data_IF_910970501001
#
_entry.id   IF_910970501001
#
_cell.length_a   1.000
_cell.length_b   1.000
_cell.length_c   1.000
_cell.angle_alpha   90.00
_cell.angle_beta   90.00
_cell.angle_gamma   90.00
#
_symmetry.space_group_name_H-M   'P 1'
#
loop_
_entity.id
_entity.type
_entity.pdbx_description
1 polymer ?
#
# COMPACT_ATOMS: atom_id res chain seq x y z
N UNK A 1 -4.72 -11.96 -11.54
CA UNK A 1 -3.63 -11.56 -11.21
C UNK A 1 -2.99 -12.07 -9.67
N UNK A 2 -1.55 -11.85 -9.15
CA UNK A 2 -1.66 -12.78 -8.13
C UNK A 2 -0.75 -11.46 -6.97
N UNK A 3 -0.63 -10.57 -7.54
CA UNK A 3 0.54 -9.63 -6.92
C UNK A 3 -0.98 -8.44 -6.56
N UNK A 4 -0.95 -7.69 -5.23
CA UNK A 4 -1.57 -6.76 -4.83
C UNK A 4 -0.51 -5.63 -4.03
N UNK A 5 -0.48 -4.75 -4.52
CA UNK A 5 0.30 -3.31 -3.89
C UNK A 5 -0.85 -2.70 -3.31
N UNK A 6 -0.81 -2.62 -1.83
CA UNK A 6 -1.32 -1.87 -0.69
C UNK A 6 -0.25 -0.22 -1.02
N UNK A 7 -1.14 0.48 -0.28
CA UNK A 7 -0.98 1.69 0.29
C UNK A 7 -1.45 2.57 1.08
N UNK A 8 -1.64 2.63 2.52
CA UNK A 8 -2.84 3.43 3.31
C UNK A 8 -2.32 4.92 3.99
N UNK A 9 -3.11 5.75 4.34
CA UNK A 9 -2.62 7.05 5.06
C UNK A 9 -3.21 6.88 6.94
N UNK A 10 -3.01 7.25 7.32
CA UNK A 10 -2.91 7.23 8.91
C UNK A 10 -1.94 8.10 9.94
N UNK A 11 -2.80 8.39 11.14
CA UNK A 11 -2.23 9.70 11.68
C UNK A 11 -1.10 8.38 12.84
N UNK A 12 -0.74 8.10 12.94
CA UNK A 12 0.21 7.49 13.06
C UNK A 12 1.20 6.24 12.93
N UNK A 13 2.30 6.04 13.37
CA UNK A 13 3.37 4.95 12.19
C UNK A 13 3.72 3.68 12.96
N UNK A 14 2.81 3.33 14.12
CA UNK A 14 2.90 2.24 14.98
C UNK A 14 1.25 1.24 14.33
N UNK A 15 1.40 -0.12 14.44
CA UNK A 15 0.76 -1.07 13.99
C UNK A 15 -0.68 -0.51 14.32
N UNK A 16 -1.17 0.01 15.57
CA UNK A 16 -1.90 0.48 16.41
C UNK A 16 -2.41 1.52 15.69
N UNK A 17 -1.80 2.20 14.59
CA UNK A 17 -2.33 3.94 14.13
C UNK A 17 -3.78 3.96 13.62
N UNK A 18 -4.32 4.76 13.88
CA UNK A 18 -5.40 5.15 13.49
C UNK A 18 -5.33 5.39 11.68
N UNK A 19 -6.29 4.34 10.83
CA UNK A 19 -6.37 4.53 8.94
C UNK A 19 -7.67 5.83 8.73
N UNK A 20 -7.20 6.22 7.79
CA UNK A 20 -7.55 7.11 7.37
C UNK A 20 -8.23 6.66 5.67
N UNK A 21 -7.23 6.07 5.02
CA UNK A 21 -7.60 4.99 3.48
C UNK A 21 -6.86 3.86 3.37
N UNK A 22 -7.19 3.32 2.76
CA UNK A 22 -6.88 2.09 2.59
C UNK A 22 -7.19 2.11 1.09
N UNK A 23 -6.09 1.58 -0.09
CA UNK A 23 -5.80 2.11 -1.44
C UNK A 23 -5.48 0.37 -1.75
N UNK A 24 -5.76 -0.22 -2.73
CA UNK A 24 -5.05 -1.36 -2.72
C UNK A 24 -5.22 -1.12 -4.91
N UNK A 25 -3.77 -2.24 -5.10
CA UNK A 25 -4.72 -2.67 -7.02
C UNK A 25 -3.76 -3.38 -7.34
N UNK A 26 -4.09 -4.62 -8.15
CA UNK A 26 -3.55 -5.90 -8.49
C UNK A 26 -2.54 -5.21 -9.73
N UNK A 27 -1.74 -6.19 -9.76
CA UNK A 27 -0.56 -5.69 -10.82
C UNK A 27 0.16 -7.11 -11.24
N UNK A 28 1.17 -7.39 -11.90
CA UNK A 28 1.46 -7.80 -12.75
C UNK A 28 2.83 -7.16 -12.62
N UNK A 29 3.80 -7.72 -12.21
CA UNK A 29 5.46 -7.23 -11.79
C UNK A 29 6.60 -7.46 -12.73
N UNK A 30 5.64 -8.60 -13.82
CA UNK A 30 6.80 -8.30 -14.76
C UNK A 30 6.85 -7.41 -16.06
N UNK A 31 5.26 -7.32 -16.33
CA UNK A 31 4.79 -5.93 -17.48
C UNK A 31 4.42 -4.86 -16.76
N UNK A 32 4.12 -4.60 -15.26
CA UNK A 32 3.87 -3.74 -14.92
C UNK A 32 2.34 -3.59 -15.69
N UNK A 33 1.65 -4.30 -16.10
CA UNK A 33 0.17 -3.74 -16.13
C UNK A 33 -0.38 -3.66 -14.54
N UNK A 34 -1.57 -2.74 -14.93
CA UNK A 34 -2.20 -2.53 -14.16
C UNK A 34 -3.82 -3.07 -13.82
N UNK A 35 -4.29 -3.87 -12.25
CA UNK A 35 -5.37 -4.20 -12.78
C UNK A 35 -6.64 -4.08 -12.09
N UNK A 36 -7.75 -4.45 -11.69
CA UNK A 36 -8.49 -4.01 -10.38
C UNK A 36 -7.67 -2.61 -9.39
N UNK A 37 -9.03 -2.27 -9.03
CA UNK A 37 -8.40 -1.28 -8.16
C UNK A 37 -9.41 -1.04 -7.40
N UNK A 38 -8.69 -0.61 -5.85
CA UNK A 38 -9.45 -0.49 -4.46
C UNK A 38 -9.27 1.17 -3.91
N UNK A 39 -10.36 1.53 -3.58
CA UNK A 39 -10.10 2.59 -2.55
C UNK A 39 -11.22 3.18 -1.77
N UNK A 40 -10.58 2.94 -0.62
CA UNK A 40 -11.98 2.98 0.50
C UNK A 40 -11.56 4.15 1.55
N UNK A 41 -12.08 5.27 1.75
CA UNK A 41 -11.40 6.18 2.84
C UNK A 41 -12.98 6.14 4.23
N UNK A 42 -11.81 5.81 5.63
CA UNK A 42 -12.32 5.58 6.61
C UNK A 42 -12.50 6.85 7.19
N UNK A 43 -13.82 7.21 7.46
CA UNK A 43 -13.55 8.50 8.91
C UNK A 43 -12.78 8.67 10.05
N UNK A 44 -12.50 9.80 10.08
CA UNK A 44 -11.51 10.03 11.24
C UNK A 44 -12.36 10.40 12.13
N UNK A 45 -13.68 10.74 12.48
CA UNK A 45 -14.73 10.98 13.15
C UNK A 45 -15.41 9.97 13.58
N UNK A 46 -15.25 8.54 12.72
CA UNK A 46 -15.69 7.41 13.65
C UNK A 46 -14.72 6.56 14.49
N UNK A 47 -15.36 5.82 15.74
CA UNK A 47 -14.39 5.09 16.81
C UNK A 47 -13.57 4.40 15.84
N UNK A 48 -12.30 4.44 16.13
CA UNK A 48 -11.75 3.42 16.12
C UNK A 48 -10.86 2.69 17.52
N UNK A 49 -11.44 1.89 18.30
CA UNK A 49 -11.74 2.04 19.49
C UNK A 49 -10.12 1.10 19.75
N UNK A 50 -9.16 1.42 20.16
CA UNK A 50 -7.43 1.06 20.95
C UNK A 50 -6.38 1.14 19.75
N UNK A 51 -7.25 2.12 19.02
CA UNK A 51 -5.90 2.35 17.35
C UNK A 51 -5.53 4.18 17.84
N UNK A 52 -4.24 4.27 17.86
CA UNK A 52 -3.48 5.48 18.29
C UNK A 52 -3.54 6.92 17.29
N UNK A 53 -2.93 7.83 17.41
CA UNK A 53 -2.50 9.05 17.07
C UNK A 53 -1.70 9.64 17.40
N UNK A 54 -0.89 10.44 16.46
CA UNK A 54 0.55 10.94 16.72
C UNK A 54 0.52 12.23 16.47
N UNK A 55 0.72 13.72 17.27
CA UNK A 55 0.88 14.62 16.98
C UNK A 55 1.73 15.43 15.77
N UNK A 56 3.13 14.43 15.54
CA UNK A 56 3.95 14.48 14.66
C UNK A 56 3.56 14.05 13.43
N UNK A 57 2.60 13.24 13.48
CA UNK A 57 2.21 12.66 12.19
C UNK A 57 0.80 13.45 11.83
N UNK A 58 -0.03 13.87 12.67
CA UNK A 58 -1.00 15.36 12.35
C UNK A 58 -0.20 16.65 11.59
N UNK A 59 0.77 16.68 12.30
CA UNK A 59 1.60 18.21 12.27
C UNK A 59 2.15 18.09 10.63
N UNK A 60 2.38 16.70 10.25
CA UNK A 60 3.05 16.30 8.88
C UNK A 60 1.86 16.61 8.19
N UNK A 61 0.55 16.09 8.36
CA UNK A 61 -0.44 16.08 7.26
C UNK A 61 -1.05 17.84 7.33
N UNK A 62 -0.67 18.34 8.48
CA UNK A 62 -0.86 20.10 8.07
C UNK A 62 0.02 20.11 6.99
N UNK A 63 0.97 19.80 6.42
CA UNK A 63 2.01 20.51 5.38
C UNK A 63 1.01 19.85 4.15
N UNK A 64 0.56 19.27 4.13
CA UNK A 64 0.09 18.46 2.85
C UNK A 64 -1.10 19.07 1.94
N UNK A 65 -0.67 18.74 0.91
CA UNK A 65 -1.82 19.36 -0.30
C UNK A 65 -3.04 19.58 -0.21
N UNK A 66 -3.84 20.53 -0.09
CA UNK A 66 -5.57 20.74 0.33
C UNK A 66 -6.08 19.53 -0.44
N UNK A 67 -5.97 18.86 -1.42
CA UNK A 67 -6.37 17.98 -2.07
C UNK A 67 -6.34 16.83 -0.92
N UNK A 68 -4.75 16.44 -0.78
CA UNK A 68 -4.18 15.36 -0.42
C UNK A 68 -5.13 15.33 0.98
N UNK A 69 -5.25 16.37 1.77
CA UNK A 69 -5.88 16.53 2.97
C UNK A 69 -7.37 16.31 2.78
N UNK A 70 -7.97 16.31 1.59
CA UNK A 70 -9.70 16.31 1.39
C UNK A 70 -9.78 15.34 1.06
N UNK A 71 -8.55 14.26 0.75
CA UNK A 71 -8.96 12.64 0.61
C UNK A 71 -9.02 11.94 1.63
N UNK A 72 -7.93 12.58 2.16
CA UNK A 72 -7.71 11.91 3.39
C UNK A 72 -8.13 11.66 4.37
N UNK A 73 -8.95 12.96 5.09
CA UNK A 73 -10.36 12.88 5.71
C UNK A 73 -11.74 13.09 5.55
N UNK A 74 -11.37 12.93 4.01
CA UNK A 74 -13.38 12.80 3.42
C UNK A 74 -14.37 11.44 3.81
N UNK A 75 -13.23 10.49 4.75
CA UNK A 75 -13.86 9.02 4.82
C UNK A 75 -14.91 9.54 5.64
N UNK A 76 -15.97 8.32 4.92
CA UNK A 76 -17.79 8.18 5.95
C UNK A 76 -17.81 7.07 6.51
N UNK A 77 -16.93 5.84 5.94
CA UNK A 77 -17.28 4.57 6.42
C UNK A 77 -16.56 4.27 7.09
N UNK A 78 -16.74 2.88 8.16
CA UNK A 78 -16.24 2.56 9.38
C UNK A 78 -15.08 1.81 9.15
N UNK A 79 -13.51 1.57 9.95
CA UNK A 79 -12.94 0.80 9.60
C UNK A 79 -13.36 -0.56 9.25
N UNK A 80 -14.41 -0.90 10.04
CA UNK A 80 -14.56 -2.84 9.85
C UNK A 80 -15.03 -3.14 8.20
N UNK A 81 -16.03 -2.15 7.58
CA UNK A 81 -16.56 -1.79 6.72
C UNK A 81 -15.92 -2.41 6.07
N UNK A 82 -14.53 -0.66 6.09
CA UNK A 82 -13.38 -0.79 5.06
C UNK A 82 -12.41 -1.98 4.47
N UNK A 83 -12.03 -2.99 5.63
CA UNK A 83 -11.32 -3.92 5.81
C UNK A 83 -12.58 -5.23 5.26
N UNK A 84 -14.02 -5.19 5.54
CA UNK A 84 -14.70 -6.28 4.97
C UNK A 84 -14.63 -6.02 3.60
N UNK A 85 -14.72 -4.79 2.71
CA UNK A 85 -14.97 -4.20 1.36
C UNK A 85 -13.31 -5.19 0.80
N UNK A 86 -12.60 -4.35 1.61
CA UNK A 86 -10.82 -4.77 1.32
C UNK A 86 -10.69 -6.47 0.37
N UNK A 87 -11.21 -7.46 1.89
CA UNK A 87 -11.13 -8.79 1.96
C UNK A 87 -12.11 -9.46 0.78
N UNK A 88 -13.40 -9.00 0.49
CA UNK A 88 -14.62 -9.02 -0.38
C UNK A 88 -13.52 -8.71 -2.39
N UNK A 89 -12.84 -7.34 -1.92
CA UNK A 89 -12.21 -6.80 -3.29
C UNK A 89 -11.25 -8.16 -3.42
N UNK A 90 -10.17 -8.52 -2.63
CA UNK A 90 -9.23 -9.02 -2.72
C UNK A 90 -9.62 -11.07 -3.56
N UNK A 91 -10.69 -11.28 -2.52
CA UNK A 91 -11.39 -12.35 -2.72
C UNK A 91 -12.00 -12.46 -4.29
N UNK A 92 -12.54 -11.76 -4.97
CA UNK A 92 -13.47 -11.33 -5.97
C UNK A 92 -12.15 -11.31 -7.55
N UNK A 93 -11.04 -11.19 -7.23
CA UNK A 93 -10.07 -10.96 -7.85
C UNK A 93 -8.55 -11.54 -8.03
N UNK A 94 -8.74 -12.83 -6.93
CA UNK A 94 -7.31 -13.63 -6.63
C UNK A 94 -8.24 -15.00 -6.11
N UNK A 95 -7.55 -15.97 -6.69
CA UNK A 95 -7.78 -17.28 -6.34
C UNK A 95 -7.04 -17.73 -5.34
N UNK A 96 -7.68 -17.52 -3.83
CA UNK A 96 -6.78 -17.68 -2.84
C UNK A 96 -5.40 -17.47 -2.20
N UNK A 97 -4.37 -17.24 -3.24
CA UNK A 97 -2.58 -16.65 -3.54
C UNK A 97 -2.75 -15.54 -3.76
N UNK A 98 -2.81 -14.66 -2.44
CA UNK A 98 -2.18 -13.38 -3.46
C UNK A 98 -1.09 -12.93 -2.57
N UNK A 99 -0.09 -12.24 -3.52
CA UNK A 99 1.54 -11.68 -2.90
C UNK A 99 1.28 -10.38 -2.45
N UNK A 100 1.00 -9.76 -1.58
CA UNK A 100 0.45 -8.40 -0.83
C UNK A 100 1.78 -7.50 -0.72
N UNK A 101 1.77 -6.39 -1.22
CA UNK A 101 2.82 -5.84 -1.53
C UNK A 101 2.82 -4.14 -0.53
N UNK A 102 4.23 -4.03 0.08
CA UNK A 102 3.95 -2.60 1.33
C UNK A 102 4.86 -1.88 0.38
N UNK A 103 5.29 -0.32 0.16
CA UNK A 103 6.66 0.40 -0.02
C UNK A 103 7.00 0.52 1.65
N UNK A 104 7.05 -0.18 2.27
CA UNK A 104 7.80 -0.58 4.16
C UNK A 104 6.80 -1.12 4.14
N UNK A 105 6.65 -2.55 3.96
CA UNK A 105 5.88 -3.23 4.61
C UNK A 105 5.60 -3.59 6.08
N UNK A 106 6.40 -3.20 6.47
CA UNK A 106 6.44 -3.27 7.86
C UNK A 106 5.31 -2.13 8.71
N UNK A 107 5.23 -1.39 7.92
CA UNK A 107 3.98 -0.12 7.60
C UNK A 107 2.54 -0.43 7.09
N UNK A 108 2.19 -0.60 6.12
CA UNK A 108 1.09 -1.10 5.23
C UNK A 108 0.37 -2.66 5.77
N UNK A 109 0.98 -3.44 5.73
CA UNK A 109 0.82 -4.86 5.56
C UNK A 109 0.69 -4.98 7.62
N UNK A 110 1.74 -4.79 7.98
CA UNK A 110 1.50 -4.94 9.66
C UNK A 110 0.09 -3.98 10.22
N UNK A 111 0.02 -2.75 9.61
CA UNK A 111 -1.04 -2.04 10.14
C UNK A 111 -2.51 -2.86 9.80
N UNK A 112 -2.60 -2.87 8.58
CA UNK A 112 -3.64 -3.62 8.52
C UNK A 112 -3.74 -5.18 8.88
N UNK A 113 -2.85 -5.83 9.00
CA UNK A 113 -2.93 -6.86 9.95
C UNK A 113 -3.55 -6.92 11.03
N UNK A 114 -2.73 -5.82 11.79
CA UNK A 114 -3.13 -5.50 13.12
C UNK A 114 -4.66 -4.97 13.15
N UNK A 115 -5.36 -4.05 12.35
CA UNK A 115 -6.51 -4.26 12.29
C UNK A 115 -7.63 -5.53 12.21
N UNK A 116 -7.06 -5.94 11.13
CA UNK A 116 -7.83 -7.30 11.54
C UNK A 116 -8.20 -7.72 13.11
N UNK A 117 -6.69 -8.37 13.10
CA UNK A 117 -6.64 -9.06 14.38
C UNK A 117 -7.64 -8.03 15.43
N UNK A 118 -7.78 -6.60 15.42
CA UNK A 118 -8.13 -6.06 16.40
C UNK A 118 -9.52 -6.30 16.42
N UNK A 119 -10.53 -6.50 15.30
CA UNK A 119 -11.36 -6.44 15.10
C UNK A 119 -12.04 -7.76 14.83
N UNK A 120 -11.58 -8.97 15.18
CA UNK A 120 -11.67 -10.23 15.31
C UNK A 120 -11.67 -10.89 13.89
N UNK A 121 -11.24 -10.35 12.75
CA UNK A 121 -11.44 -10.39 11.37
C UNK A 121 -10.35 -11.12 10.64
N UNK A 122 -10.59 -12.36 9.51
CA UNK A 122 -9.67 -13.13 9.37
C UNK A 122 -9.15 -12.39 8.25
N UNK A 123 -7.57 -12.00 8.19
CA UNK A 123 -6.72 -11.86 7.18
C UNK A 123 -6.75 -12.37 6.15
N UNK A 124 -7.38 -11.58 4.87
CA UNK A 124 -7.33 -12.42 3.64
C UNK A 124 -5.70 -12.62 2.93
N UNK A 125 -4.52 -12.49 3.17
CA UNK A 125 -3.68 -12.80 3.09
C UNK A 125 -2.99 -13.58 4.59
N UNK A 126 -2.09 -14.54 4.09
CA UNK A 126 -0.81 -15.59 5.10
C UNK A 126 0.17 -14.28 4.99
N UNK A 127 0.53 -14.37 6.49
CA UNK A 127 2.38 -13.31 6.90
C UNK A 127 3.26 -13.57 6.58
N UNK A 128 3.36 -15.00 5.59
CA UNK A 128 4.48 -15.57 4.84
C UNK A 128 4.18 -14.51 3.28
N UNK A 129 3.13 -14.26 3.00
CA UNK A 129 2.90 -13.76 1.59
C UNK A 129 3.26 -11.92 1.21
N UNK A 130 3.59 -11.40 2.45
CA UNK A 130 3.49 -9.96 2.39
C UNK A 130 5.08 -9.81 1.77
N UNK A 131 5.46 -8.48 0.82
CA UNK A 131 6.68 -8.22 0.07
C UNK A 131 7.12 -6.58 0.46
N UNK A 132 8.33 -6.18 -0.13
CA UNK A 132 8.61 -5.57 0.75
C UNK A 132 9.19 -4.44 -0.53
N UNK A 133 8.81 -3.24 -0.73
CA UNK A 133 8.90 -2.40 -2.37
C UNK A 133 10.74 -2.20 -1.83
N UNK A 134 10.89 -1.64 -0.73
CA UNK A 134 12.20 -1.00 -0.33
C UNK A 134 12.84 -1.79 -0.39
N UNK A 135 13.05 -3.00 0.17
CA UNK A 135 13.56 -3.87 -0.48
C UNK A 135 14.12 -4.43 -1.94
N UNK A 136 13.43 -4.42 -2.34
CA UNK A 136 13.37 -4.67 -4.17
C UNK A 136 14.06 -3.59 -5.01
N UNK A 137 14.23 -2.33 -4.26
CA UNK A 137 14.50 -1.10 -4.66
C UNK A 137 16.54 -0.80 -3.95
N UNK A 138 16.29 -1.32 -3.27
CA UNK A 138 17.87 -1.51 -2.43
C UNK A 138 18.53 -2.53 -3.49
N UNK A 139 17.73 -3.87 -3.80
CA UNK A 139 18.25 -4.70 -4.66
C UNK A 139 19.17 -4.14 -6.17
N UNK A 140 18.20 -2.68 -6.95
CA UNK A 140 18.07 -1.95 -7.88
C UNK A 140 19.36 -0.99 -7.75
N UNK A 141 19.26 -0.45 -6.22
CA UNK A 141 20.12 0.55 -6.42
C UNK A 141 21.95 0.06 -6.35
N UNK A 142 22.24 -1.06 -5.44
CA UNK A 142 23.02 -2.39 -5.62
C UNK A 142 23.85 -2.40 -6.98
N UNK A 143 22.92 -2.85 -7.36
CA UNK A 143 23.09 -2.69 -9.24
C UNK A 143 23.31 -1.61 -9.75
N UNK A 144 22.91 -0.26 -9.11
CA UNK A 144 23.63 1.11 -10.15
C UNK A 144 22.21 1.45 -10.99
N UNK A 145 21.30 1.20 -10.54
CA UNK A 145 19.82 2.27 -11.19
C UNK A 145 18.85 2.12 -9.78
N UNK A 146 17.88 2.86 -10.04
CA UNK A 146 16.84 3.55 -9.31
C UNK A 146 15.59 3.69 -9.78
N UNK A 147 14.85 2.27 -9.92
CA UNK A 147 13.04 3.18 -11.14
C UNK A 147 11.93 4.35 -9.73
N UNK A 148 12.48 4.07 -8.57
CA UNK A 148 11.77 4.81 -7.83
C UNK A 148 12.12 6.47 -8.23
N UNK A 149 13.47 6.19 -8.19
CA UNK A 149 13.88 7.90 -8.59
C UNK A 149 13.71 8.59 -10.16
N UNK A 150 13.62 7.22 -10.74
CA UNK A 150 13.94 7.41 -11.98
C UNK A 150 12.45 7.62 -12.87
N UNK A 151 11.65 6.91 -12.35
CA UNK A 151 9.86 6.59 -12.96
C UNK A 151 9.45 8.55 -12.43
N UNK A 152 8.91 9.34 -13.17
CA UNK A 152 8.10 10.50 -12.78
C UNK A 152 6.74 9.79 -12.19
N UNK A 153 6.27 10.96 -11.18
CA UNK A 153 5.22 10.46 -10.67
C UNK A 153 3.74 10.51 -11.45
N UNK A 154 2.90 10.10 -11.12
CA UNK A 154 1.69 10.11 -12.04
C UNK A 154 0.01 10.41 -10.83
N UNK A 155 0.02 11.09 -10.97
CA UNK A 155 -1.45 11.61 -10.39
C UNK A 155 -0.72 12.61 -9.03
N UNK A 156 -1.65 12.46 -7.70
CA UNK A 156 -1.33 13.61 -6.96
C UNK A 156 -0.37 12.77 -5.07
N UNK A 157 0.59 13.26 -4.94
CA UNK A 157 1.49 12.70 -4.13
C UNK A 157 0.54 12.66 -2.75
N UNK A 158 0.56 11.68 -2.03
CA UNK A 158 -0.29 11.09 -0.69
C UNK A 158 -1.93 11.19 -0.92
N UNK A 159 -2.21 10.79 -2.09
CA UNK A 159 -3.49 10.17 -2.11
C UNK A 159 -2.99 8.44 -2.43
N UNK A 160 -3.21 7.70 -1.67
CA UNK A 160 -3.33 6.61 -1.59
C UNK A 160 -3.56 5.57 -2.50
N UNK A 161 -4.00 5.52 -3.38
CA UNK A 161 -4.70 4.77 -4.83
C UNK A 161 -3.29 5.15 -6.00
N UNK A 162 -2.97 6.59 -6.13
CA UNK A 162 -2.00 7.01 -7.12
C UNK A 162 -0.07 6.39 -6.06
N UNK A 163 -0.20 6.77 -5.01
CA UNK A 163 1.12 6.18 -4.60
C UNK A 163 1.07 4.53 -4.80
N UNK A 164 0.28 3.35 -4.64
CA UNK A 164 -0.21 2.36 -4.78
C UNK A 164 0.21 2.11 -6.50
N UNK A 165 -0.36 2.75 -7.30
CA UNK A 165 -0.22 2.41 -8.50
C UNK A 165 1.22 2.86 -8.49
N UNK A 166 1.90 4.11 -8.53
CA UNK A 166 3.24 4.82 -8.70
C UNK A 166 4.30 3.47 -7.94
N UNK A 167 4.07 2.83 -7.00
CA UNK A 167 4.61 1.59 -6.24
C UNK A 167 4.99 0.20 -7.24
N UNK A 168 3.36 -0.04 -7.63
CA UNK A 168 3.43 -1.16 -8.32
C UNK A 168 4.27 -1.09 -9.94
N UNK A 169 4.20 0.02 -10.62
CA UNK A 169 4.71 0.52 -11.62
C UNK A 169 7.10 0.28 -11.23
N UNK A 170 6.80 0.83 -10.16
CA UNK A 170 8.32 1.14 -10.34
C UNK A 170 8.80 -0.16 -9.80
N UNK A 171 8.01 -1.04 -9.04
CA UNK A 171 8.66 -2.62 -8.85
C UNK A 171 9.18 -3.04 -10.53
N UNK A 172 8.10 -2.88 -10.85
CA UNK A 172 7.74 -3.89 -12.27
C UNK A 172 8.96 -3.23 -12.96
N UNK A 173 8.74 -2.11 -13.38
CA UNK A 173 10.35 -1.40 -13.75
C UNK A 173 11.55 -1.98 -13.48
N UNK A 174 11.44 -2.58 -12.08
CA UNK A 174 12.55 -3.02 -11.40
C UNK A 174 13.24 -4.59 -11.92
N UNK A 175 12.00 -5.19 -12.17
CA UNK A 175 12.05 -6.64 -12.02
C UNK A 175 12.20 -6.71 -13.57
N UNK A 176 12.01 -5.90 -14.25
CA UNK A 176 11.67 -5.84 -16.01
C UNK A 176 13.47 -5.63 -16.03
N UNK A 177 14.24 -4.90 -15.53
CA UNK A 177 15.45 -4.33 -15.75
C UNK A 177 16.46 -5.57 -15.24
N UNK A 178 15.83 -6.22 -13.95
CA UNK A 178 16.84 -7.47 -13.64
C UNK A 178 16.80 -8.63 -14.51
N UNK A 179 15.16 -8.48 -14.93
CA UNK A 179 15.09 -9.60 -15.66
C UNK A 179 15.90 -9.85 -17.57
N UNK A 180 16.45 -8.96 -17.71
CA UNK A 180 16.63 -8.44 -19.02
C UNK A 180 18.64 -7.86 -18.49
N UNK A 181 18.86 -8.06 -17.47
CA UNK A 181 20.36 -7.98 -17.43
C UNK A 181 20.16 -9.14 -17.37
N UNK A 182 20.52 -9.63 -18.87
CA UNK A 182 21.57 -10.93 -18.68
C UNK A 182 22.76 -10.70 -17.98
N UNK A 183 23.57 -11.81 -17.32
CA UNK A 183 24.52 -11.88 -16.45
C UNK A 183 25.79 -11.46 -17.92
N UNK A 184 26.28 -10.01 -16.84
CA UNK A 184 27.37 -9.69 -18.00
C UNK A 184 28.33 -11.11 -17.38
N UNK A 185 28.64 -11.83 -18.05
CA UNK A 185 29.90 -13.11 -18.42
C UNK A 185 31.05 -12.86 -17.30
N UNK A 186 31.10 -13.11 -16.29
CA UNK A 186 32.37 -12.78 -15.08
C UNK A 186 33.55 -12.89 -16.12
#
# INVERSE_FOLDING_TARGET
MHHLMLDIETLDIKPSAVILVVAAVFFDPQTGQLGAEFENAVSSQKDQPGRTINLDTVAWWAKQSDEARKLAFGGTESLKRTLTNLSRFIHMNSTDQVKVWGNGKEFDCTILEHAFQQLDMPCPWKFWDTQDVRTVITLAELLGFNPKKERAFEGTPHRALDDAKHQARYVADTISALYYRKAASL
#
